data_IF_091957768095
#
_entry.id   IF_091957768095
#
_cell.length_a   1.000
_cell.length_b   1.000
_cell.length_c   1.000
_cell.angle_alpha   90.00
_cell.angle_beta   90.00
_cell.angle_gamma   90.00
#
_symmetry.space_group_name_H-M   'P 1'
#
loop_
_entity.id
_entity.type
_entity.pdbx_description
1 polymer ?
#
# COMPACT_ATOMS: atom_id res chain seq x y z
N UNK A 1 19.61 -22.78 -19.01
CA UNK A 1 18.85 -24.00 -19.65
C UNK A 1 18.89 -25.58 -19.26
N UNK A 2 18.63 -25.04 -17.78
CA UNK A 2 18.27 -26.35 -16.29
C UNK A 2 17.39 -26.18 -15.48
N UNK A 3 16.93 -24.68 -15.56
CA UNK A 3 15.74 -24.28 -14.26
C UNK A 3 14.33 -24.46 -14.89
N UNK A 4 14.00 -24.79 -15.54
CA UNK A 4 12.85 -25.39 -16.43
C UNK A 4 11.29 -26.05 -16.66
N UNK A 5 12.19 -27.45 -15.96
CA UNK A 5 11.85 -28.94 -16.50
C UNK A 5 11.28 -29.33 -14.93
N UNK A 6 11.43 -29.04 -13.28
CA UNK A 6 11.18 -29.20 -12.19
C UNK A 6 9.53 -28.78 -12.40
N UNK A 7 9.39 -27.46 -12.53
CA UNK A 7 8.17 -26.94 -12.15
C UNK A 7 6.42 -27.49 -13.38
N UNK A 8 7.02 -27.86 -14.18
CA UNK A 8 6.15 -28.48 -15.60
C UNK A 8 5.57 -30.12 -15.33
N UNK A 9 5.95 -30.98 -14.34
CA UNK A 9 5.38 -31.96 -14.30
C UNK A 9 4.78 -32.21 -13.51
N UNK A 10 4.16 -31.73 -12.33
CA UNK A 10 3.01 -31.57 -10.91
C UNK A 10 1.73 -30.94 -11.89
N UNK A 11 1.71 -30.23 -12.82
CA UNK A 11 0.17 -30.05 -13.00
C UNK A 11 -0.82 -30.61 -14.17
N UNK A 12 -0.29 -31.33 -14.85
CA UNK A 12 -0.90 -32.04 -15.65
C UNK A 12 -2.12 -33.13 -15.11
N UNK A 13 -2.73 -33.11 -13.97
CA UNK A 13 -2.99 -33.79 -13.48
C UNK A 13 -4.51 -33.61 -12.36
N UNK A 14 -4.66 -32.68 -12.79
CA UNK A 14 -6.08 -32.51 -12.94
C UNK A 14 -7.24 -31.39 -13.83
N UNK A 15 -7.44 -32.04 -14.68
CA UNK A 15 -8.32 -31.49 -15.91
C UNK A 15 -9.66 -30.33 -15.15
N UNK A 16 -9.34 -29.28 -15.78
CA UNK A 16 -10.94 -28.44 -15.36
C UNK A 16 -10.93 -27.32 -16.84
N UNK A 17 -11.89 -27.40 -17.40
CA UNK A 17 -12.87 -26.93 -18.89
C UNK A 17 -12.01 -25.66 -18.69
N UNK A 18 -11.53 -25.60 -20.71
CA UNK A 18 -11.98 -23.87 -20.73
C UNK A 18 -13.11 -23.72 -21.67
N UNK A 19 -13.31 -22.71 -21.05
CA UNK A 19 -14.42 -21.35 -21.46
C UNK A 19 -12.98 -20.40 -22.04
N UNK A 20 -12.90 -20.61 -23.47
CA UNK A 20 -12.41 -19.82 -24.18
C UNK A 20 -13.71 -18.88 -24.59
N UNK A 21 -13.57 -17.39 -24.36
CA UNK A 21 -14.15 -16.54 -25.07
C UNK A 21 -13.06 -15.94 -25.61
N UNK A 22 -13.34 -15.45 -27.19
CA UNK A 22 -12.61 -14.83 -27.96
C UNK A 22 -12.64 -13.44 -28.15
N UNK A 23 -11.76 -12.76 -28.71
CA UNK A 23 -12.25 -11.03 -28.37
C UNK A 23 -13.38 -10.69 -29.55
N UNK A 24 -14.22 -9.63 -29.02
CA UNK A 24 -15.74 -9.05 -29.97
C UNK A 24 -15.08 -7.86 -30.23
N UNK A 25 -15.26 -6.92 -31.23
CA UNK A 25 -14.86 -6.37 -31.65
C UNK A 25 -14.29 -4.89 -30.85
N UNK A 26 -13.02 -4.41 -31.02
CA UNK A 26 -12.84 -3.20 -30.26
C UNK A 26 -13.61 -1.55 -31.26
N UNK A 27 -14.45 -0.76 -30.92
CA UNK A 27 -14.80 0.13 -31.23
C UNK A 27 -13.24 1.34 -31.22
N UNK A 28 -13.02 1.98 -31.96
CA UNK A 28 -11.75 2.96 -31.81
C UNK A 28 -12.84 4.29 -31.90
N UNK A 29 -12.44 5.15 -31.08
CA UNK A 29 -13.31 6.45 -30.80
C UNK A 29 -11.60 7.13 -30.90
N UNK A 30 -12.43 8.49 -32.15
CA UNK A 30 -11.31 9.26 -32.49
C UNK A 30 -10.72 10.30 -31.36
N UNK A 31 -10.92 9.95 -29.96
CA UNK A 31 -10.26 10.57 -29.31
C UNK A 31 -8.86 9.81 -29.03
N UNK A 32 -8.44 8.59 -29.21
CA UNK A 32 -7.48 7.93 -29.01
C UNK A 32 -7.55 7.22 -27.64
N UNK A 33 -8.43 6.82 -27.31
CA UNK A 33 -9.10 5.79 -26.82
C UNK A 33 -9.67 4.40 -27.14
N UNK A 34 -9.40 3.13 -26.63
CA UNK A 34 -10.35 1.74 -26.55
C UNK A 34 -10.86 1.56 -25.78
N UNK A 35 -12.15 1.00 -26.06
CA UNK A 35 -13.49 0.38 -25.15
C UNK A 35 -12.93 -1.48 -25.10
N UNK A 36 -13.09 -1.67 -24.20
CA UNK A 36 -13.08 -3.23 -23.78
C UNK A 36 -13.89 -3.95 -22.86
N UNK A 37 -14.98 -4.90 -23.29
CA UNK A 37 -15.80 -4.92 -22.44
C UNK A 37 -15.21 -6.29 -21.85
N UNK A 38 -15.15 -6.25 -20.64
CA UNK A 38 -14.42 -7.17 -19.67
C UNK A 38 -15.10 -8.23 -19.13
N UNK A 39 -16.30 -7.68 -19.19
CA UNK A 39 -17.33 -8.26 -17.84
C UNK A 39 -18.69 -8.28 -18.80
N UNK A 40 -19.68 -9.01 -18.83
CA UNK A 40 -21.54 -8.21 -19.31
C UNK A 40 -21.63 -6.95 -18.60
N UNK A 41 -21.26 -5.67 -19.09
CA UNK A 41 -21.69 -4.13 -18.25
C UNK A 41 -20.65 -3.49 -17.57
N UNK A 42 -19.36 -4.13 -17.88
CA UNK A 42 -17.88 -3.07 -18.04
C UNK A 42 -16.92 -2.90 -18.68
N UNK A 43 -16.93 -1.68 -19.51
CA UNK A 43 -16.28 -1.48 -20.02
C UNK A 43 -15.12 -0.78 -19.73
N UNK A 44 -13.97 -0.86 -19.81
CA UNK A 44 -12.45 -0.47 -19.49
C UNK A 44 -12.21 0.28 -20.19
N UNK A 45 -11.69 1.73 -20.38
CA UNK A 45 -11.30 2.75 -21.05
C UNK A 45 -10.35 2.90 -21.12
N UNK A 46 -8.99 2.09 -22.41
CA UNK A 46 -7.84 2.11 -22.55
C UNK A 46 -7.33 3.58 -23.47
N UNK A 47 -6.20 3.96 -23.20
CA UNK A 47 -5.30 4.68 -23.75
C UNK A 47 -4.16 4.20 -23.58
N UNK A 48 -3.20 4.28 -24.65
CA UNK A 48 -1.95 3.47 -25.08
C UNK A 48 -1.71 5.13 -25.29
N UNK A 49 -0.16 5.50 -24.88
CA UNK A 49 0.81 6.61 -24.78
C UNK A 49 1.96 6.72 -25.35
N UNK A 50 1.94 6.74 -26.49
CA UNK A 50 3.38 7.00 -27.44
C UNK A 50 4.00 8.45 -27.15
N UNK A 51 4.94 8.21 -26.05
CA UNK A 51 5.96 9.78 -25.58
C UNK A 51 6.26 10.81 -27.29
N UNK A 52 5.61 11.44 -27.27
CA UNK A 52 6.01 12.74 -27.97
C UNK A 52 7.33 13.36 -27.30
N UNK A 53 8.46 13.13 -28.05
CA UNK A 53 9.55 13.96 -27.60
C UNK A 53 9.58 15.72 -27.57
N UNK A 54 9.51 16.20 -26.71
CA UNK A 54 9.82 17.57 -27.16
C UNK A 54 11.50 18.13 -26.91
N UNK A 55 11.38 19.08 -27.61
CA UNK A 55 13.14 19.20 -27.90
C UNK A 55 13.71 20.19 -26.82
N UNK A 56 14.76 20.12 -26.17
CA UNK A 56 15.08 20.83 -24.84
C UNK A 56 15.00 22.25 -24.86
N UNK A 57 14.52 22.83 -23.58
CA UNK A 57 14.71 23.82 -23.60
C UNK A 57 15.74 23.88 -22.39
N UNK A 58 16.64 25.16 -22.27
CA UNK A 58 17.84 25.37 -20.89
C UNK A 58 16.97 25.82 -19.66
N UNK A 59 17.85 25.73 -18.49
CA UNK A 59 16.94 25.59 -17.31
C UNK A 59 17.05 27.24 -16.88
N UNK A 60 16.10 27.55 -16.37
CA UNK A 60 15.81 28.28 -15.68
C UNK A 60 16.31 28.47 -14.04
N UNK A 61 16.65 29.64 -13.21
CA UNK A 61 16.84 29.72 -12.51
C UNK A 61 16.14 29.19 -11.03
N UNK A 62 16.37 28.69 -9.52
CA UNK A 62 15.13 28.19 -8.80
C UNK A 62 15.04 29.27 -7.75
N UNK A 63 13.61 30.16 -7.70
CA UNK A 63 13.49 30.17 -6.41
C UNK A 63 13.00 29.61 -5.51
N UNK A 64 13.14 30.28 -4.32
CA UNK A 64 12.90 29.95 -2.80
C UNK A 64 12.00 29.60 -2.30
N UNK A 65 11.54 28.12 -2.41
CA UNK A 65 11.15 27.13 -1.04
C UNK A 65 11.78 26.11 -0.48
N UNK A 66 11.71 26.86 0.86
CA UNK A 66 12.46 25.56 1.56
C UNK A 66 11.89 24.39 1.87
N UNK A 67 12.65 23.21 1.56
CA UNK A 67 12.31 21.41 1.93
C UNK A 67 12.62 21.75 3.19
N UNK A 68 11.87 21.13 3.78
CA UNK A 68 11.86 21.33 5.64
C UNK A 68 11.64 19.57 5.42
N UNK A 69 13.26 18.99 6.40
CA UNK A 69 13.30 18.16 6.94
C UNK A 69 12.35 17.58 7.94
N UNK A 70 11.35 17.00 8.14
CA UNK A 70 10.98 16.78 9.15
C UNK A 70 10.66 15.16 10.10
N UNK A 71 10.52 15.00 11.21
CA UNK A 71 10.44 13.74 11.71
C UNK A 71 9.32 13.32 12.49
N UNK A 72 8.80 11.86 12.83
CA UNK A 72 7.45 11.84 13.30
C UNK A 72 8.28 10.49 14.12
N UNK A 73 8.19 10.74 15.51
CA UNK A 73 8.28 9.85 15.88
C UNK A 73 6.87 8.55 16.87
N UNK A 74 7.09 7.25 16.40
CA UNK A 74 6.28 6.48 16.67
C UNK A 74 6.66 5.20 17.72
N UNK A 75 6.11 5.56 19.03
CA UNK A 75 6.62 4.83 20.11
C UNK A 75 5.04 3.85 20.35
N UNK A 76 5.36 2.39 19.97
CA UNK A 76 4.70 1.55 20.06
C UNK A 76 5.01 0.86 21.56
N UNK A 77 3.94 -0.03 21.99
CA UNK A 77 3.78 -1.60 22.93
C UNK A 77 3.18 -2.81 22.29
N UNK A 78 3.80 -3.32 21.71
CA UNK A 78 3.12 -4.47 21.19
C UNK A 78 3.27 -5.83 22.10
N UNK A 79 1.99 -5.98 22.26
CA UNK A 79 1.56 -7.01 23.17
C UNK A 79 1.24 -8.82 22.92
N UNK A 80 2.34 -9.17 22.98
CA UNK A 80 1.59 -10.77 22.04
C UNK A 80 1.17 -11.11 23.25
N UNK A 81 -0.40 -11.94 23.47
CA UNK A 81 -0.98 -13.06 24.10
C UNK A 81 -1.02 -14.66 24.43
N UNK A 82 -0.69 -15.32 24.66
CA UNK A 82 -0.40 -16.82 25.04
C UNK A 82 -1.16 -17.27 24.05
N UNK A 83 -2.44 -16.79 23.33
CA UNK A 83 -3.63 -17.56 22.55
C UNK A 83 -3.40 -16.71 20.62
N UNK A 84 -2.04 -16.56 20.85
CA UNK A 84 -1.20 -15.76 19.27
C UNK A 84 -2.26 -14.25 19.17
N UNK A 85 -3.09 -13.83 19.95
CA UNK A 85 -3.91 -12.60 19.97
C UNK A 85 -2.28 -11.31 20.20
N UNK A 86 -2.42 -10.65 19.00
CA UNK A 86 -1.37 -9.42 18.79
C UNK A 86 -1.99 -8.11 18.81
N UNK A 87 -1.86 -7.84 19.64
CA UNK A 87 -2.19 -6.02 20.43
C UNK A 87 -1.29 -5.08 20.20
N UNK A 88 -1.33 -4.06 19.02
CA UNK A 88 -0.58 -2.64 19.25
C UNK A 88 -1.12 -1.73 19.59
N UNK A 89 -0.56 -1.30 20.81
CA UNK A 89 -0.84 0.16 21.08
C UNK A 89 0.06 1.51 20.78
N UNK A 90 -0.50 2.71 20.46
CA UNK A 90 0.04 3.68 20.26
C UNK A 90 0.73 4.31 21.66
N UNK A 91 1.99 4.81 21.80
CA UNK A 91 2.11 5.69 23.12
C UNK A 91 2.43 7.20 22.75
N UNK A 92 1.95 7.20 21.47
CA UNK A 92 2.49 8.75 20.82
C UNK A 92 1.71 9.96 21.00
N UNK A 93 0.44 9.29 21.68
CA UNK A 93 -0.93 10.61 21.23
C UNK A 93 -1.12 11.82 22.63
N UNK A 94 0.17 11.59 23.57
CA UNK A 94 0.47 12.10 25.38
C UNK A 94 0.92 13.19 25.21
N UNK A 95 1.76 13.95 23.36
CA UNK A 95 2.43 14.72 23.74
C UNK A 95 1.93 15.97 22.59
N UNK A 96 0.82 16.77 23.19
CA UNK A 96 0.75 18.20 22.95
C UNK A 96 -1.08 18.83 22.91
N UNK A 97 -1.43 17.78 24.40
CA UNK A 97 -3.36 18.77 24.57
C UNK A 97 -3.19 19.06 25.66
N UNK A 98 -2.04 19.09 26.55
CA UNK A 98 -2.51 19.68 28.09
C UNK A 98 -2.32 20.93 28.13
N UNK A 99 -1.80 22.26 27.13
CA UNK A 99 -1.94 23.29 27.27
C UNK A 99 -3.08 24.50 26.18
N UNK A 100 -4.32 23.80 26.49
CA UNK A 100 -5.50 25.09 25.83
C UNK A 100 -6.75 24.47 26.60
N UNK A 101 -6.96 25.25 27.85
CA UNK A 101 -8.48 24.91 28.74
C UNK A 101 -9.30 23.90 27.96
N UNK A 102 -9.88 23.01 28.58
CA UNK A 102 -11.69 22.66 28.53
C UNK A 102 -11.56 21.64 29.47
N UNK A 103 -12.27 21.92 31.20
CA UNK A 103 -12.90 21.48 31.95
C UNK A 103 -13.77 20.33 31.36
N UNK A 104 -13.69 18.80 32.69
CA UNK A 104 -14.14 17.94 32.58
C UNK A 104 -15.53 17.66 32.08
N UNK A 105 -14.94 16.10 30.87
CA UNK A 105 -15.82 15.07 30.12
C UNK A 105 -15.10 14.51 29.18
N UNK A 106 -15.54 12.99 30.31
CA UNK A 106 -14.75 11.67 29.43
C UNK A 106 -13.99 11.78 27.74
N UNK A 107 -12.73 11.12 28.02
CA UNK A 107 -12.11 10.65 27.46
C UNK A 107 -12.35 9.53 26.54
N UNK A 108 -12.63 9.40 25.43
CA UNK A 108 -12.90 8.34 24.58
C UNK A 108 -11.11 7.82 24.16
N UNK A 109 -11.45 6.24 23.83
CA UNK A 109 -10.15 5.31 24.25
C UNK A 109 -9.28 5.34 22.89
N UNK A 110 -8.16 5.34 23.24
CA UNK A 110 -6.79 5.16 22.50
C UNK A 110 -6.57 4.25 20.99
N UNK A 111 -6.42 4.09 19.95
CA UNK A 111 -6.28 2.95 18.63
C UNK A 111 -5.69 2.40 19.18
N UNK A 112 -6.19 0.66 19.35
CA UNK A 112 -5.81 -0.47 19.66
C UNK A 112 -6.22 -1.31 18.54
N UNK A 113 -5.15 -1.76 17.65
CA UNK A 113 -5.69 -3.31 16.99
C UNK A 113 -5.61 -4.42 17.68
N UNK A 114 -6.22 -5.48 17.78
CA UNK A 114 -6.11 -6.91 18.01
C UNK A 114 -6.50 -7.83 17.01
N UNK A 115 -5.17 -8.29 16.85
CA UNK A 115 -5.19 -9.86 15.71
C UNK A 115 -5.30 -11.06 16.31
N UNK A 116 -6.63 -11.76 16.21
CA UNK A 116 -6.34 -13.21 16.23
C UNK A 116 -6.01 -14.17 15.51
N UNK A 117 -4.25 -15.08 15.74
CA UNK A 117 -3.91 -15.97 14.77
C UNK A 117 -4.09 -17.17 14.95
N UNK A 118 -5.22 -17.35 14.07
CA UNK A 118 -5.84 -18.93 14.39
C UNK A 118 -4.83 -20.06 14.03
N UNK A 119 -4.62 -20.97 15.15
CA UNK A 119 -3.43 -22.32 14.85
C UNK A 119 -4.42 -22.88 14.09
N UNK A 120 -3.60 -23.62 12.56
CA UNK A 120 -3.63 -24.37 11.53
C UNK A 120 -2.63 -25.68 12.14
N UNK A 121 -3.62 -26.38 12.78
CA UNK A 121 -3.19 -27.97 13.15
C UNK A 121 -3.99 -28.07 14.29
N UNK A 122 -4.70 -29.15 13.55
CA UNK A 122 -5.20 -30.59 14.00
C UNK A 122 -7.10 -30.49 13.54
N UNK A 123 -6.89 -30.88 12.31
CA UNK A 123 -8.51 -31.60 12.00
C UNK A 123 -7.86 -33.15 11.81
N UNK A 124 -8.44 -33.94 12.49
CA UNK A 124 -8.58 -35.61 12.66
C UNK A 124 -10.05 -35.35 12.58
N UNK A 125 -10.31 -36.24 11.80
CA UNK A 125 -12.04 -36.00 11.59
C UNK A 125 -12.96 -36.63 12.56
N UNK A 126 -13.88 -36.01 12.78
CA UNK A 126 -14.90 -36.37 13.88
C UNK A 126 -15.48 -37.49 13.29
N UNK A 127 -16.33 -38.46 14.92
CA UNK A 127 -17.13 -39.60 14.18
C UNK A 127 -18.21 -38.94 14.01
N UNK A 128 -19.26 -39.66 13.36
CA UNK A 128 -20.70 -39.83 13.22
C UNK A 128 -21.26 -39.39 14.64
N UNK A 129 -22.77 -38.64 14.65
CA UNK A 129 -23.28 -38.43 15.15
C UNK A 129 -24.73 -39.36 15.65
N UNK A 130 -24.42 -40.24 16.79
CA UNK A 130 -26.02 -40.92 17.24
C UNK A 130 -26.92 -40.66 17.75
N UNK A 131 -28.04 -41.04 17.66
CA UNK A 131 -29.03 -40.20 17.85
C UNK A 131 -29.52 -40.25 19.37
N UNK A 132 -30.29 -39.65 20.15
CA UNK A 132 -31.33 -39.27 21.26
C UNK A 132 -32.20 -38.52 21.41
N UNK A 133 -33.20 -38.75 21.34
CA UNK A 133 -34.39 -37.61 21.40
C UNK A 133 -34.97 -37.16 22.98
N UNK A 134 -35.78 -36.55 23.26
CA UNK A 134 -35.63 -35.75 23.80
C UNK A 134 -36.45 -35.38 25.59
N UNK A 135 -36.31 -34.12 26.01
CA UNK A 135 -36.51 -34.29 27.65
C UNK A 135 -37.37 -32.91 27.83
N UNK A 136 -38.15 -32.66 28.00
CA UNK A 136 -38.91 -31.11 28.11
C UNK A 136 -39.29 -30.91 29.80
N UNK A 137 -38.85 -29.37 29.95
CA UNK A 137 -38.96 -29.02 31.33
C UNK A 137 -39.19 -27.73 31.50
N UNK A 138 -40.49 -26.66 31.15
CA UNK A 138 -40.27 -25.70 31.25
C UNK A 138 -40.08 -24.95 32.86
N UNK A 139 -40.11 -23.30 32.84
CA UNK A 139 -39.34 -23.01 33.50
C UNK A 139 -39.28 -22.16 34.75
N UNK A 140 -38.40 -21.81 35.29
CA UNK A 140 -38.73 -21.24 36.59
C UNK A 140 -37.48 -20.09 37.25
N UNK A 141 -37.34 -18.46 36.66
CA UNK A 141 -37.28 -17.81 37.57
C UNK A 141 -35.58 -17.52 38.52
N UNK A 142 -34.98 -16.52 38.11
CA UNK A 142 -34.07 -16.42 38.62
C UNK A 142 -32.64 -14.89 37.75
N UNK A 143 -33.64 -14.06 37.27
CA UNK A 143 -32.67 -13.23 36.41
C UNK A 143 -31.98 -12.48 38.08
N UNK A 144 -30.46 -12.75 38.30
CA UNK A 144 -30.40 -12.25 39.10
C UNK A 144 -29.19 -11.03 37.93
N UNK A 145 -29.01 -10.10 38.50
CA UNK A 145 -28.27 -8.49 37.65
C UNK A 145 -26.84 -9.36 38.12
N UNK A 146 -26.10 -10.16 36.96
CA UNK A 146 -24.65 -10.19 36.85
C UNK A 146 -23.97 -8.80 36.77
N UNK A 147 -23.32 -8.83 37.93
CA UNK A 147 -22.73 -7.90 37.92
C UNK A 147 -21.66 -7.82 36.76
N UNK A 148 -21.15 -6.68 36.15
CA UNK A 148 -20.23 -6.70 34.45
C UNK A 148 -18.36 -7.74 35.16
N UNK A 149 -18.88 -9.10 34.35
CA UNK A 149 -17.95 -10.06 34.67
C UNK A 149 -16.35 -9.01 34.73
N UNK A 150 -15.65 -8.75 35.73
CA UNK A 150 -14.25 -8.14 35.43
C UNK A 150 -13.67 -8.73 34.92
N UNK A 151 -13.34 -8.13 33.60
CA UNK A 151 -12.68 -8.92 32.63
C UNK A 151 -11.59 -9.40 32.92
N UNK A 152 -11.14 -10.53 33.80
CA UNK A 152 -9.67 -10.74 34.15
C UNK A 152 -8.66 -11.10 32.95
N UNK A 153 -8.01 -9.22 33.34
CA UNK A 153 -6.99 -9.22 32.04
C UNK A 153 -5.75 -9.56 32.02
N UNK A 154 -5.60 -10.61 31.08
CA UNK A 154 -5.20 -11.86 30.06
C UNK A 154 -3.61 -11.63 30.65
N UNK A 155 -2.80 -12.48 31.27
CA UNK A 155 -1.77 -12.11 31.21
C UNK A 155 -0.70 -12.12 29.70
N UNK A 156 0.03 -11.26 29.58
CA UNK A 156 0.90 -11.13 28.12
C UNK A 156 2.00 -12.55 28.02
N UNK A 157 1.86 -13.06 27.21
CA UNK A 157 3.08 -13.70 26.83
C UNK A 157 4.30 -12.93 26.78
N UNK A 158 4.51 -11.83 25.75
CA UNK A 158 5.39 -11.07 25.54
C UNK A 158 4.87 -9.68 25.44
N UNK A 159 5.82 -8.62 25.76
CA UNK A 159 5.09 -7.32 25.39
C UNK A 159 6.73 -6.55 25.39
N UNK A 160 6.65 -5.77 23.63
CA UNK A 160 7.94 -5.24 23.21
C UNK A 160 7.54 -3.74 23.04
N UNK A 161 8.53 -3.59 23.31
CA UNK A 161 8.28 -1.54 23.10
C UNK A 161 9.11 -1.39 22.42
N UNK A 162 8.77 -0.69 21.21
CA UNK A 162 9.12 -0.20 19.88
C UNK A 162 9.48 1.54 19.94
N UNK A 163 10.63 2.23 19.50
CA UNK A 163 10.46 3.64 19.63
C UNK A 163 11.14 3.73 18.29
N UNK A 164 10.57 4.07 17.36
CA UNK A 164 11.32 4.68 15.75
C UNK A 164 10.61 6.05 15.30
N UNK A 165 12.00 6.40 15.08
CA UNK A 165 11.89 7.29 14.19
C UNK A 165 11.90 7.95 12.80
N UNK A 166 10.78 8.71 12.22
CA UNK A 166 10.49 8.44 10.45
C UNK A 166 10.86 9.54 10.60
N UNK A 167 11.97 9.37 9.18
CA UNK A 167 12.19 10.93 8.26
C UNK A 167 11.18 10.73 7.52
N UNK A 168 10.77 12.15 7.39
CA UNK A 168 10.01 12.56 6.47
C UNK A 168 10.22 13.89 5.23
N UNK A 169 10.24 13.72 4.49
CA UNK A 169 10.17 15.29 3.55
C UNK A 169 8.81 15.55 3.64
N UNK A 170 8.53 17.33 4.05
CA UNK A 170 7.43 17.90 3.90
C UNK A 170 8.14 19.11 2.98
N UNK A 171 7.15 19.70 1.96
CA UNK A 171 7.28 21.18 1.51
C UNK A 171 5.95 21.72 1.58
N UNK A 172 5.79 22.68 1.99
CA UNK A 172 4.81 23.19 1.98
C UNK A 172 3.91 23.92 0.78
N UNK A 173 2.82 23.85 0.94
CA UNK A 173 2.75 24.41 -0.67
C UNK A 173 1.58 25.57 -0.82
N UNK A 174 1.50 26.38 -1.59
CA UNK A 174 0.20 27.41 -2.01
C UNK A 174 -0.67 26.94 -2.23
N UNK A 175 -1.28 25.92 -2.00
CA UNK A 175 -2.58 24.95 -2.01
C UNK A 175 -2.81 24.73 -0.57
N UNK A 176 -3.53 25.47 -0.03
CA UNK A 176 -4.12 25.46 1.23
C UNK A 176 -4.58 24.13 1.91
N UNK A 177 -5.52 23.50 1.28
CA UNK A 177 -6.37 22.44 1.48
C UNK A 177 -6.03 20.91 0.66
N UNK A 178 -5.01 21.12 0.03
CA UNK A 178 -4.46 19.77 -0.65
C UNK A 178 -3.06 19.44 -0.32
N UNK A 179 -2.94 18.23 -0.01
CA UNK A 179 -1.66 17.29 0.11
C UNK A 179 -1.25 15.96 -0.68
N UNK A 180 -0.45 15.90 -0.85
CA UNK A 180 -0.08 14.64 -1.76
C UNK A 180 1.32 13.79 -0.49
N UNK A 181 0.93 12.43 -0.31
CA UNK A 181 1.66 11.78 0.21
C UNK A 181 1.94 10.65 -0.92
N UNK A 182 3.53 10.58 -1.12
CA UNK A 182 4.08 9.87 -2.02
C UNK A 182 4.79 8.38 -0.84
N UNK A 183 4.26 7.53 -0.67
CA UNK A 183 4.67 6.40 -0.09
C UNK A 183 5.80 5.63 -0.89
N UNK A 184 6.75 4.75 -0.41
CA UNK A 184 7.97 3.95 -1.25
C UNK A 184 7.29 2.75 -1.24
N UNK A 185 8.03 1.61 -1.85
CA UNK A 185 7.81 0.11 -1.60
C UNK A 185 9.22 -0.44 -0.54
N UNK A 186 9.35 -1.87 -0.67
CA UNK A 186 10.48 -2.42 -0.26
C UNK A 186 11.70 -2.05 -0.93
N UNK A 187 12.68 -1.91 -0.15
CA UNK A 187 14.17 -1.35 -0.51
C UNK A 187 13.72 0.14 -1.13
N UNK A 188 12.89 0.51 -1.02
CA UNK A 188 13.17 2.02 -1.53
C UNK A 188 13.42 3.00 -0.82
N UNK A 189 13.34 4.25 -0.75
CA UNK A 189 13.39 5.66 0.13
C UNK A 189 12.48 6.46 -0.58
N UNK A 190 12.45 8.15 0.18
CA UNK A 190 11.65 9.09 -0.19
C UNK A 190 12.84 9.37 -1.51
N UNK A 191 13.88 9.14 -1.74
CA UNK A 191 14.59 9.55 -2.78
C UNK A 191 14.45 8.74 -4.16
N UNK A 192 13.61 7.85 -4.55
CA UNK A 192 13.27 7.33 -5.76
C UNK A 192 11.50 8.62 -6.52
N UNK A 193 10.86 9.70 -5.54
CA UNK A 193 10.41 10.59 -5.66
C UNK A 193 10.81 11.67 -5.73
N UNK A 194 11.66 12.17 -5.68
CA UNK A 194 12.91 13.38 -5.84
C UNK A 194 12.13 14.06 -7.38
N UNK A 195 11.91 13.78 -8.29
CA UNK A 195 11.70 14.44 -9.61
C UNK A 195 9.94 14.66 -9.32
N UNK A 196 9.22 13.95 -8.56
CA UNK A 196 7.99 13.69 -8.19
C UNK A 196 7.25 14.83 -7.25
N UNK A 197 8.25 14.95 -6.23
CA UNK A 197 8.19 16.46 -5.45
C UNK A 197 8.53 17.27 -5.78
N UNK A 198 9.88 17.56 -6.86
CA UNK A 198 10.07 18.76 -7.19
C UNK A 198 9.22 19.28 -8.06
N UNK A 199 8.23 18.55 -8.63
CA UNK A 199 7.46 18.69 -9.77
C UNK A 199 5.88 19.27 -9.02
N UNK A 200 5.53 18.92 -7.99
CA UNK A 200 4.72 18.67 -7.29
C UNK A 200 4.82 19.99 -6.43
N UNK A 201 5.96 20.06 -6.05
CA UNK A 201 6.26 21.36 -5.19
C UNK A 201 6.53 23.12 -5.89
N UNK A 202 7.24 22.75 -7.27
CA UNK A 202 6.99 23.95 -8.05
C UNK A 202 5.28 24.37 -8.46
N UNK A 203 4.39 23.62 -8.21
CA UNK A 203 3.26 23.76 -9.03
C UNK A 203 2.07 23.89 -7.45
N UNK A 204 3.11 24.14 -6.30
CA UNK A 204 2.64 24.89 -5.19
C UNK A 204 1.93 23.40 -4.40
N UNK A 205 1.58 22.52 -4.77
CA UNK A 205 1.18 21.62 -3.81
C UNK A 205 2.21 21.07 -2.56
N UNK A 206 1.26 20.77 -1.42
CA UNK A 206 2.00 20.47 -0.46
C UNK A 206 2.57 18.74 -0.54
N UNK A 207 3.12 18.42 -0.54
CA UNK A 207 4.32 16.87 -0.70
C UNK A 207 4.51 16.66 0.80
N UNK A 208 4.37 15.12 1.31
CA UNK A 208 4.92 14.17 2.09
C UNK A 208 5.43 13.42 2.00
N UNK A 209 6.48 13.18 2.15
CA UNK A 209 7.41 11.54 1.97
C UNK A 209 7.98 11.01 2.62
N UNK A 210 7.74 10.20 3.62
CA UNK A 210 8.22 9.43 4.30
C UNK A 210 9.10 8.50 4.09
N UNK A 211 10.08 8.09 4.98
CA UNK A 211 10.82 6.84 4.46
C UNK A 211 10.63 5.55 5.83
N UNK A 212 10.22 4.51 5.41
CA UNK A 212 9.51 3.28 5.80
C UNK A 212 10.30 2.87 7.21
N UNK A 213 10.29 1.88 7.92
CA UNK A 213 11.16 1.81 9.30
C UNK A 213 12.13 1.19 8.29
N UNK A 214 13.29 1.19 8.99
CA UNK A 214 14.98 0.21 8.27
C UNK A 214 14.96 0.48 6.74
N UNK A 215 14.50 1.86 6.39
CA UNK A 215 14.73 2.62 4.81
C UNK A 215 15.10 3.57 5.18
N UNK A 216 15.99 4.51 4.17
CA UNK A 216 16.31 5.70 3.83
C UNK A 216 17.41 6.13 5.22
N UNK A 217 16.33 7.23 5.86
CA UNK A 217 16.97 7.67 6.89
C UNK A 217 16.31 7.55 8.43
N UNK A 218 14.87 6.68 8.35
CA UNK A 218 14.30 6.63 9.23
C UNK A 218 15.14 5.67 10.41
N UNK A 219 14.57 5.37 11.43
CA UNK A 219 15.56 4.42 12.09
C UNK A 219 15.23 2.54 11.67
N UNK A 220 15.98 2.01 11.94
CA UNK A 220 16.14 0.42 11.88
C UNK A 220 16.78 -0.29 12.91
N UNK A 221 15.51 -0.27 13.66
CA UNK A 221 15.17 -1.41 14.82
C UNK A 221 15.61 -2.61 15.00
N UNK A 222 16.63 -3.20 15.40
CA UNK A 222 16.67 -4.65 15.35
C UNK A 222 15.68 -5.70 15.61
N UNK A 223 14.50 -5.59 15.88
CA UNK A 223 13.35 -6.41 16.07
C UNK A 223 12.30 -6.64 14.95
N UNK A 224 12.24 -8.15 14.66
CA UNK A 224 11.30 -8.61 13.59
C UNK A 224 9.69 -7.47 13.68
N UNK A 225 9.12 -7.02 14.84
CA UNK A 225 7.95 -6.97 15.43
C UNK A 225 7.57 -5.42 14.53
N UNK A 226 9.16 -4.63 14.63
CA UNK A 226 8.95 -3.50 13.94
C UNK A 226 8.28 -3.00 12.56
N UNK A 227 8.24 -4.57 11.89
CA UNK A 227 8.39 -4.86 9.77
C UNK A 227 7.54 -5.19 9.99
N UNK A 228 6.21 -5.70 11.10
CA UNK A 228 5.04 -5.95 10.35
C UNK A 228 4.03 -5.64 9.39
N UNK A 229 3.42 -5.54 8.54
CA UNK A 229 2.41 -5.02 7.75
C UNK A 229 1.75 -3.82 8.83
N UNK A 230 1.02 -4.32 9.61
CA UNK A 230 0.09 -3.36 10.79
C UNK A 230 1.66 -2.41 11.49
N UNK A 231 2.36 -2.70 12.24
CA UNK A 231 3.28 -1.98 12.59
C UNK A 231 3.88 -0.83 11.70
N UNK A 232 4.04 -0.99 10.03
CA UNK A 232 4.37 -0.07 9.17
C UNK A 232 2.84 0.77 8.70
N UNK A 233 1.98 -0.14 8.84
CA UNK A 233 0.77 0.45 8.54
C UNK A 233 0.03 1.69 9.06
N UNK A 234 0.46 1.19 10.77
CA UNK A 234 0.44 2.03 11.78
C UNK A 234 1.57 3.65 12.24
N UNK A 235 2.68 3.27 10.71
CA UNK A 235 3.47 4.31 10.80
C UNK A 235 3.16 5.39 9.94
N UNK A 236 2.52 4.69 8.69
CA UNK A 236 1.82 5.89 8.09
C UNK A 236 0.37 6.17 8.29
N UNK A 237 -0.03 5.54 9.24
CA UNK A 237 -1.31 6.28 9.84
C UNK A 237 -1.18 7.50 10.80
N UNK A 238 0.14 7.11 11.84
CA UNK A 238 0.97 8.69 12.27
C UNK A 238 1.03 9.64 11.33
N UNK A 239 1.88 9.50 9.84
CA UNK A 239 2.06 10.31 9.27
C UNK A 239 0.94 11.23 8.92
N UNK A 240 0.04 10.59 8.53
CA UNK A 240 -1.02 10.75 7.76
C UNK A 240 -1.96 11.41 8.83
N UNK A 241 -2.10 11.31 9.86
CA UNK A 241 -2.73 12.25 11.16
C UNK A 241 -1.97 13.37 11.18
N UNK A 242 -0.55 13.23 10.99
CA UNK A 242 0.31 14.93 11.38
C UNK A 242 0.28 15.87 10.13
N UNK A 243 -0.06 15.27 8.82
CA UNK A 243 -0.07 16.28 8.03
C UNK A 243 -1.21 16.36 6.95
N UNK A 244 -2.19 15.46 7.27
CA UNK A 244 -3.39 15.36 6.79
C UNK A 244 -4.22 16.55 6.51
N UNK A 245 -4.89 17.12 5.63
CA UNK A 245 -5.67 18.34 5.41
C UNK A 245 -7.55 17.78 4.60
N UNK A 246 -7.65 18.79 4.10
CA UNK A 246 -9.37 18.39 3.56
C UNK A 246 -9.32 17.63 2.40
N UNK A 247 -8.45 17.68 2.04
CA UNK A 247 -8.10 16.91 0.89
C UNK A 247 -7.19 16.16 0.51
N UNK A 248 -6.58 14.60 0.77
CA UNK A 248 -5.61 14.24 0.90
C UNK A 248 -5.42 12.93 -0.45
N UNK A 249 -4.37 13.12 -1.22
CA UNK A 249 -4.29 12.42 -2.04
C UNK A 249 -2.93 11.46 -2.09
N UNK A 250 -3.41 10.16 -2.05
CA UNK A 250 -1.95 9.04 -1.52
C UNK A 250 -1.56 8.68 -2.50
N UNK A 251 -0.18 8.26 -2.90
CA UNK A 251 0.93 8.62 -4.40
C UNK A 251 1.43 6.82 -3.44
N UNK A 252 1.29 5.37 -4.07
CA UNK A 252 1.62 4.31 -3.30
C UNK A 252 2.29 3.93 -4.63
N UNK A 253 3.92 3.08 -4.46
CA UNK A 253 4.88 2.25 -5.26
C UNK A 253 4.94 1.18 -4.58
N UNK A 254 4.61 -0.01 -5.12
CA UNK A 254 4.96 -0.97 -4.86
C UNK A 254 4.28 -1.88 -3.40
N UNK A 255 5.30 -2.11 -2.52
CA UNK A 255 4.69 -2.35 -1.28
C UNK A 255 3.71 -0.93 -0.57
N UNK A 256 4.23 -0.12 -1.16
CA UNK A 256 3.73 1.48 -0.51
C UNK A 256 2.22 1.55 -1.16
N UNK A 257 1.59 0.94 -2.29
CA UNK A 257 0.39 0.58 -2.35
C UNK A 257 -0.90 0.60 -1.23
N UNK A 258 -0.10 -1.06 -0.91
CA UNK A 258 -1.19 -1.34 0.49
C UNK A 258 -1.24 -0.61 1.77
N UNK A 259 -0.12 0.51 1.78
CA UNK A 259 -0.49 1.71 3.18
C UNK A 259 -1.52 2.16 2.97
N UNK A 260 -1.13 2.51 1.55
CA UNK A 260 -2.58 3.66 0.79
C UNK A 260 -3.82 3.17 0.52
N UNK A 261 -4.01 1.45 0.11
CA UNK A 261 -5.34 1.31 0.34
C UNK A 261 -6.08 1.09 2.00
N UNK A 262 -4.75 0.83 2.58
CA UNK A 262 -5.06 0.85 3.98
C UNK A 262 -5.74 1.97 4.80
N UNK A 263 -5.29 3.41 4.33
CA UNK A 263 -5.50 4.52 4.84
C UNK A 263 -6.65 4.82 4.07
N UNK A 264 -7.11 4.23 2.66
CA UNK A 264 -8.00 4.94 2.06
C UNK A 264 -9.79 4.47 3.19
N UNK A 265 -9.19 2.89 2.96
CA UNK A 265 -10.50 2.40 4.14
C UNK A 265 -10.01 3.00 5.00
N UNK A 266 -9.19 3.23 6.06
CA UNK A 266 -9.77 4.27 7.21
C UNK A 266 -10.24 5.51 7.68
N UNK A 267 -10.08 6.15 6.59
CA UNK A 267 -10.09 7.69 6.05
C UNK A 267 -11.05 8.24 5.04
N UNK A 268 -11.98 7.43 4.57
CA UNK A 268 -12.74 7.33 3.43
C UNK A 268 -12.82 8.67 3.12
N UNK A 269 -13.55 9.85 4.21
CA UNK A 269 -13.56 11.02 4.25
C UNK A 269 -12.65 12.26 4.39
N UNK A 270 -11.08 11.37 3.94
CA UNK A 270 -10.11 12.72 3.76
C UNK A 270 -9.55 11.87 2.89
N UNK A 271 -9.41 10.78 2.37
CA UNK A 271 -8.58 10.44 1.30
C UNK A 271 -9.52 10.40 -0.18
N UNK A 272 -9.57 11.30 -0.81
CA UNK A 272 -9.80 11.41 -1.79
C UNK A 272 -9.39 10.90 -3.57
N UNK A 273 -8.29 10.59 -3.64
CA UNK A 273 -7.63 9.87 -4.69
C UNK A 273 -6.38 9.10 -4.02
N UNK A 274 -6.11 7.79 -4.92
CA UNK A 274 -5.64 6.79 -4.80
C UNK A 274 -4.85 6.94 -6.27
N UNK A 275 -3.27 6.21 -6.03
CA UNK A 275 -2.52 6.09 -7.21
C UNK A 275 -1.45 5.36 -6.87
N UNK A 276 -1.45 4.27 -8.02
CA UNK A 276 -1.00 2.93 -7.50
C UNK A 276 0.39 2.77 -8.03
N UNK A 277 1.36 2.63 -8.10
CA UNK A 277 2.52 2.67 -9.70
C UNK A 277 2.50 1.04 -9.04
N UNK A 278 3.20 0.30 -9.87
CA UNK A 278 3.27 -1.25 -9.72
C UNK A 278 2.64 -1.63 -8.72
N UNK A 279 1.05 -1.53 -8.34
CA UNK A 279 1.44 -1.91 -7.05
C UNK A 279 0.84 -3.39 -6.85
N UNK A 280 0.55 -4.43 -8.06
CA UNK A 280 0.11 -6.06 -8.06
C UNK A 280 -1.66 -5.73 -7.52
N UNK A 281 -1.36 -7.22 -7.90
CA UNK A 281 -3.27 -7.41 -7.80
C UNK A 281 -3.92 -7.08 -6.58
N UNK A 282 -5.10 -7.69 -6.61
CA UNK A 282 -5.93 -7.49 -5.34
C UNK A 282 -5.81 -8.71 -4.70
N UNK A 283 -5.31 -8.89 -4.24
CA UNK A 283 -4.44 -10.13 -2.95
C UNK A 283 -3.32 -9.58 -2.23
N UNK A 284 -4.23 -10.68 -1.25
CA UNK A 284 -4.08 -10.64 0.62
C UNK A 284 -2.20 -10.89 0.32
N UNK A 285 -1.54 -10.19 1.33
CA UNK A 285 -0.49 -9.81 1.52
C UNK A 285 0.50 -11.08 2.20
N UNK A 286 0.78 -12.62 1.55
CA UNK A 286 1.43 -13.55 2.55
C UNK A 286 2.77 -13.28 2.72
N UNK A 287 3.61 -14.18 3.30
CA UNK A 287 4.79 -13.99 3.02
C UNK A 287 4.91 -15.63 2.49
N UNK A 288 5.72 -15.32 1.32
CA UNK A 288 6.30 -16.64 0.45
C UNK A 288 7.14 -17.42 1.21
N UNK A 289 6.40 -18.96 1.53
CA UNK A 289 7.57 -20.03 1.86
C UNK A 289 8.43 -20.32 1.77
N UNK A 290 8.87 -19.80 -0.09
CA UNK A 290 9.65 -20.81 -0.95
C UNK A 290 10.97 -19.46 -1.05
N UNK A 291 10.64 -18.49 -0.45
CA UNK A 291 11.45 -16.73 -0.52
C UNK A 291 12.91 -17.20 0.02
N UNK A 292 13.20 -16.71 -1.01
CA UNK A 292 14.93 -16.55 -0.86
C UNK A 292 15.42 -15.75 0.56
N UNK A 293 14.98 -14.91 1.14
CA UNK A 293 14.50 -13.87 2.32
C UNK A 293 14.17 -14.99 3.42
N UNK A 294 13.51 -15.90 3.23
CA UNK A 294 13.37 -16.82 4.70
C UNK A 294 14.50 -17.74 5.16
N UNK A 295 15.80 -17.54 4.24
CA UNK A 295 17.38 -18.24 4.74
C UNK A 295 17.78 -17.17 5.77
N UNK A 296 18.94 -17.76 6.80
CA UNK A 296 19.67 -17.14 7.88
C UNK A 296 19.95 -15.87 7.22
N UNK A 297 19.89 -14.77 8.46
CA UNK A 297 20.29 -13.39 7.89
C UNK A 297 21.80 -13.62 7.34
N UNK A 298 22.62 -14.15 8.15
CA UNK A 298 24.03 -14.13 7.60
C UNK A 298 24.81 -14.96 6.54
N UNK A 299 23.22 -16.08 5.74
CA UNK A 299 23.18 -16.27 4.27
C UNK A 299 23.45 -14.91 3.50
N UNK A 300 22.04 -14.62 3.91
CA UNK A 300 21.74 -13.01 3.18
C UNK A 300 22.47 -12.07 3.04
N UNK A 301 23.28 -11.63 4.29
CA UNK A 301 24.48 -10.77 4.09
C UNK A 301 25.33 -11.01 3.61
N UNK A 302 25.81 -12.73 3.05
CA UNK A 302 26.68 -12.56 2.01
C UNK A 302 26.59 -12.23 1.00
N UNK A 303 25.24 -12.81 0.14
CA UNK A 303 24.73 -12.74 -0.63
C UNK A 303 24.15 -10.99 -0.72
N UNK A 304 24.13 -10.36 -0.07
CA UNK A 304 23.45 -8.80 -0.24
C UNK A 304 24.14 -8.22 -1.57
N UNK A 305 25.75 -8.55 -1.66
CA UNK A 305 26.15 -7.74 -3.26
C UNK A 305 25.40 -7.86 -4.19
N UNK A 306 24.81 -9.58 -4.22
CA UNK A 306 24.04 -10.44 -5.60
C UNK A 306 22.77 -9.84 -5.52
N UNK A 307 22.18 -10.02 -4.52
CA UNK A 307 20.87 -9.66 -4.27
C UNK A 307 20.25 -8.28 -4.90
N UNK A 308 21.49 -7.08 -4.27
CA UNK A 308 21.51 -5.63 -4.66
C UNK A 308 21.54 -5.33 -6.07
N UNK A 309 22.46 -6.49 -6.71
CA UNK A 309 22.58 -5.79 -8.34
C UNK A 309 21.47 -6.80 -8.90
N UNK A 310 20.90 -7.68 -8.26
CA UNK A 310 19.62 -8.76 -9.11
C UNK A 310 18.36 -7.61 -8.95
N UNK A 311 18.43 -6.92 -7.95
CA UNK A 311 17.01 -5.73 -7.51
C UNK A 311 17.08 -4.88 -8.31
N UNK A 312 18.63 -4.58 -8.70
CA UNK A 312 18.60 -3.60 -9.70
C UNK A 312 18.60 -3.80 -10.89
N UNK A 313 18.85 -5.13 -11.18
CA UNK A 313 18.77 -5.39 -12.60
C UNK A 313 17.01 -5.92 -13.48
N UNK A 314 16.26 -6.18 -12.00
CA UNK A 314 15.31 -6.45 -12.06
C UNK A 314 14.17 -5.41 -12.37
N UNK A 315 14.91 -4.61 -11.83
CA UNK A 315 13.93 -2.91 -11.20
C UNK A 315 13.68 -1.74 -12.10
N UNK A 316 14.86 -1.88 -13.06
CA UNK A 316 15.06 -0.85 -13.82
C UNK A 316 14.75 -1.75 -15.62
N UNK A 317 14.38 -1.42 -16.38
CA UNK A 317 14.41 -1.78 -17.97
C UNK A 317 15.67 -1.58 -18.79
N UNK A 318 16.47 -0.62 -18.41
CA UNK A 318 17.62 0.07 -18.82
C UNK A 318 18.63 0.00 -17.91
N UNK A 319 19.70 -0.38 -18.04
CA UNK A 319 20.83 0.04 -17.10
C UNK A 319 21.66 0.84 -17.81
N UNK A 320 21.41 2.03 -17.42
CA UNK A 320 22.54 2.78 -17.39
C UNK A 320 23.50 3.34 -17.01
N UNK A 321 24.16 4.94 -17.02
CA UNK A 321 25.05 5.05 -16.08
C UNK A 321 24.45 5.96 -14.91
N UNK A 322 23.43 6.43 -14.99
CA UNK A 322 22.47 7.12 -13.72
C UNK A 322 22.42 5.77 -12.65
N UNK A 323 21.86 4.71 -13.29
CA UNK A 323 21.14 3.49 -12.39
C UNK A 323 22.49 2.92 -11.84
N UNK A 324 23.29 2.77 -12.33
CA UNK A 324 24.55 2.46 -11.80
C UNK A 324 25.36 3.48 -10.68
N UNK A 325 25.43 4.70 -11.11
CA UNK A 325 26.00 5.50 -10.48
C UNK A 325 24.87 5.50 -8.84
N UNK A 326 23.17 5.24 -9.08
CA UNK A 326 22.26 5.05 -7.66
C UNK A 326 23.03 4.17 -7.02
N UNK A 327 23.45 2.97 -7.57
CA UNK A 327 24.53 1.80 -6.60
C UNK A 327 25.34 2.04 -5.95
N UNK A 328 26.20 3.31 -6.86
CA UNK A 328 27.56 3.57 -6.11
C UNK A 328 26.86 4.41 -4.88
N UNK A 329 26.49 5.80 -4.83
CA UNK A 329 26.00 6.63 -4.27
C UNK A 329 25.45 6.28 -2.92
N UNK A 330 24.97 4.53 -2.75
CA UNK A 330 24.27 4.21 -1.71
C UNK A 330 23.13 4.94 -0.96
N UNK A 331 22.42 5.28 -1.39
CA UNK A 331 20.93 6.17 -0.75
C UNK A 331 19.69 5.71 -0.98
N UNK A 332 19.38 5.01 -2.47
CA UNK A 332 18.44 4.36 -2.57
C UNK A 332 18.84 2.74 -2.79
N UNK A 333 18.24 1.48 -1.58
CA UNK A 333 18.25 0.45 -1.88
C UNK A 333 19.23 0.15 -1.06
N UNK A 334 19.76 0.46 0.15
CA UNK A 334 20.86 0.20 0.95
C UNK A 334 20.05 -0.55 2.30
N UNK A 335 19.64 -1.68 1.91
CA UNK A 335 18.82 -2.04 3.17
C UNK A 335 19.60 -3.62 4.10
N UNK A 336 19.78 -3.25 5.52
CA UNK A 336 20.14 -4.08 6.01
C UNK A 336 19.39 -5.74 5.63
N UNK A 337 20.41 -6.99 5.31
CA UNK A 337 19.40 -8.04 5.49
C UNK A 337 18.29 -8.84 6.47
N UNK A 338 18.68 -7.99 7.20
CA UNK A 338 17.74 -8.28 8.74
C UNK A 338 16.40 -7.48 8.26
N UNK A 339 16.55 -6.31 7.95
CA UNK A 339 14.94 -5.41 7.63
C UNK A 339 14.40 -5.96 6.49
N UNK A 340 15.23 -6.44 5.51
CA UNK A 340 14.44 -7.02 4.10
C UNK A 340 13.88 -8.70 4.03
N UNK A 341 14.82 -9.60 5.24
CA UNK A 341 14.28 -10.72 5.73
C UNK A 341 13.13 -10.37 6.58
N UNK A 342 12.91 -9.64 7.73
CA UNK A 342 11.68 -8.90 8.83
C UNK A 342 10.70 -8.60 8.33
N UNK A 343 10.91 -7.35 7.18
CA UNK A 343 9.86 -6.61 6.10
C UNK A 343 9.27 -8.34 5.53
N UNK A 344 10.06 -8.84 4.28
CA UNK A 344 9.40 -9.76 3.99
C UNK A 344 8.56 -11.18 4.62
N UNK A 345 9.18 -10.99 6.00
CA UNK A 345 8.47 -12.18 6.39
C UNK A 345 7.08 -11.41 7.17
N UNK A 346 7.13 -10.40 7.49
CA UNK A 346 5.93 -9.66 8.16
C UNK A 346 5.05 -9.13 6.94
N UNK A 347 4.99 -9.64 6.06
CA UNK A 347 3.98 -9.02 4.93
C UNK A 347 3.15 -9.83 5.71
N UNK A 348 1.83 -9.94 6.37
CA UNK A 348 1.16 -10.79 6.49
C UNK A 348 0.16 -9.68 6.74
N UNK A 349 -1.28 -9.77 5.72
CA UNK A 349 -2.62 -9.13 5.54
C UNK A 349 -3.36 -9.20 4.91
N UNK A 350 -4.15 -10.49 5.65
CA UNK A 350 -5.15 -11.44 4.81
C UNK A 350 -6.46 -10.39 4.53
N UNK A 351 -6.73 -9.59 4.88
CA UNK A 351 -7.95 -8.71 4.58
C UNK A 351 -7.32 -7.70 3.51
N UNK A 352 -6.31 -7.89 3.11
CA UNK A 352 -5.78 -6.86 1.90
C UNK A 352 -6.42 -7.98 0.71
N UNK A 353 -7.61 -8.64 0.56
CA UNK A 353 -7.95 -9.66 -0.84
C UNK A 353 -8.94 -8.34 -2.01
N UNK A 354 -9.54 -9.42 -2.15
CA UNK A 354 -10.17 -8.40 -3.75
C UNK A 354 -11.57 -7.85 -3.16
N UNK A 355 -12.02 -8.18 -1.76
CA UNK A 355 -13.76 -7.92 -1.33
C UNK A 355 -13.21 -6.21 -0.69
N UNK A 356 -11.78 -6.32 0.06
CA UNK A 356 -11.37 -5.54 0.58
C UNK A 356 -10.79 -4.35 -0.55
N UNK A 357 -10.25 -4.40 -1.36
CA UNK A 357 -9.80 -3.69 -2.54
C UNK A 357 -11.08 -3.39 -3.44
N UNK A 358 -12.33 -4.14 -3.62
CA UNK A 358 -13.64 -3.66 -4.14
C UNK A 358 -14.65 -2.64 -3.15
N UNK A 359 -14.42 -2.69 -2.24
CA UNK A 359 -14.69 -1.57 -1.14
C UNK A 359 -14.32 0.00 -1.21
N UNK A 360 -13.18 -0.09 -1.91
CA UNK A 360 -12.93 1.47 -2.14
C UNK A 360 -13.52 2.06 -3.27
N UNK A 361 -14.58 3.02 -2.45
CA UNK A 361 -14.96 4.43 -3.12
C UNK A 361 -14.54 5.57 -3.88
N UNK A 362 -13.50 5.93 -3.34
CA UNK A 362 -12.55 6.88 -3.81
C UNK A 362 -12.11 6.33 -4.78
N UNK A 363 -11.50 7.38 -6.19
CA UNK A 363 -11.34 7.32 -7.22
C UNK A 363 -9.55 6.70 -7.01
N UNK A 364 -9.31 5.68 -8.10
CA UNK A 364 -8.07 5.23 -8.40
C UNK A 364 -7.50 4.51 -9.93
N UNK A 365 -6.18 5.56 -9.92
CA UNK A 365 -5.16 5.35 -10.78
C UNK A 365 -4.38 4.57 -10.45
N UNK A 366 -4.02 3.76 -11.42
CA UNK A 366 -3.08 2.16 -11.66
C UNK A 366 -2.09 2.89 -12.55
N UNK A 367 -0.94 2.85 -12.59
CA UNK A 367 -0.07 3.38 -13.16
C UNK A 367 1.59 2.02 -13.45
N UNK A 368 1.70 1.04 -14.69
CA UNK A 368 1.87 0.43 -14.43
C UNK A 368 3.31 0.35 -15.71
N UNK A 369 4.30 0.19 -15.29
CA UNK A 369 5.30 0.05 -16.36
C UNK A 369 5.50 -1.27 -16.80
N UNK A 370 5.21 -1.52 -18.23
CA UNK A 370 5.38 -2.84 -19.29
C UNK A 370 6.77 -4.05 -19.08
N UNK A 371 7.79 -3.54 -18.66
CA UNK A 371 9.01 -3.88 -18.44
C UNK A 371 9.31 -4.01 -16.72
N UNK A 372 8.28 -3.90 -16.22
CA UNK A 372 8.14 -4.34 -14.25
C UNK A 372 8.17 -6.22 -14.62
N UNK A 373 9.60 -6.22 -13.84
CA UNK A 373 9.94 -7.99 -13.84
C UNK A 373 9.48 -8.62 -12.08
N UNK A 374 8.70 -7.70 -11.20
CA UNK A 374 8.10 -7.79 -10.19
C UNK A 374 6.99 -8.28 -9.83
N UNK A 375 5.81 -7.32 -10.69
CA UNK A 375 4.65 -7.36 -10.79
C UNK A 375 4.39 -7.59 -12.16
N UNK A 376 3.60 -8.49 -12.72
CA UNK A 376 3.02 -8.76 -13.96
C UNK A 376 1.89 -7.74 -14.58
N UNK A 377 2.10 -7.07 -15.59
CA UNK A 377 0.52 -6.00 -15.56
C UNK A 377 -0.65 -6.91 -15.57
N UNK A 378 -1.14 -8.32 -15.62
CA UNK A 378 -2.31 -8.68 -15.61
C UNK A 378 -3.04 -8.67 -13.98
N UNK A 379 -1.73 -8.57 -13.00
CA UNK A 379 -2.02 -8.47 -11.55
C UNK A 379 -2.47 -6.69 -11.65
N UNK A 380 -2.50 -5.98 -11.94
CA UNK A 380 -2.66 -4.34 -11.97
C UNK A 380 -4.03 -4.41 -13.19
N UNK A 381 -4.29 -5.06 -13.64
CA UNK A 381 -5.74 -4.98 -14.83
C UNK A 381 -6.40 -5.71 -14.15
N UNK A 382 -6.29 -7.17 -13.15
CA UNK A 382 -7.17 -7.37 -11.88
C UNK A 382 -7.66 -6.44 -11.18
N UNK A 383 -6.42 -6.19 -10.50
CA UNK A 383 -6.98 -4.72 -9.37
C UNK A 383 -8.06 -3.68 -10.39
N UNK A 384 -7.75 -3.05 -11.28
CA UNK A 384 -8.87 -2.43 -12.19
C UNK A 384 -9.75 -2.72 -12.25
N UNK A 385 -9.96 -4.42 -12.45
CA UNK A 385 -11.23 -4.74 -12.92
C UNK A 385 -12.44 -5.25 -11.29
N UNK A 386 -11.55 -4.95 -10.34
CA UNK A 386 -12.28 -5.14 -9.08
C UNK A 386 -12.82 -3.72 -8.31
N UNK A 387 -11.99 -2.50 -9.00
CA UNK A 387 -12.03 -1.21 -8.12
C UNK A 387 -13.37 -0.71 -8.59
N UNK A 388 -14.34 0.56 -8.04
CA UNK A 388 -15.14 0.90 -8.19
C UNK A 388 -15.00 1.73 -9.16
N UNK A 389 -13.77 2.71 -9.46
CA UNK A 389 -13.93 4.16 -10.36
C UNK A 389 -11.82 3.95 -10.33
N UNK A 390 -11.81 2.91 -11.20
CA UNK A 390 -10.30 2.75 -11.37
C UNK A 390 -9.54 3.22 -12.84
N UNK A 391 -9.06 4.00 -12.95
CA UNK A 391 -7.74 4.41 -14.54
C UNK A 391 -7.00 3.58 -14.62
N UNK A 392 -6.29 2.34 -15.48
CA UNK A 392 -5.13 1.94 -15.82
C UNK A 392 -4.47 2.71 -16.62
N UNK A 393 -2.99 2.80 -16.41
CA UNK A 393 -2.33 3.36 -17.42
C UNK A 393 -0.65 2.63 -17.26
N UNK A 394 -0.73 2.21 -18.28
CA UNK A 394 0.43 1.55 -19.14
C UNK A 394 1.69 2.31 -19.45
N UNK A 395 3.06 2.45 -19.23
CA UNK A 395 3.84 3.27 -19.82
C UNK A 395 4.84 1.93 -20.61
N UNK A 396 5.19 1.72 -21.90
CA UNK A 396 5.65 0.74 -22.61
C UNK A 396 6.99 0.74 -22.54
N UNK A 397 7.49 2.16 -22.11
CA UNK A 397 8.77 1.77 -21.54
C UNK A 397 9.10 1.82 -20.31
N UNK A 398 8.73 2.02 -19.10
CA UNK A 398 8.83 1.68 -17.95
C UNK A 398 8.74 0.17 -17.25
N UNK A 399 9.56 0.65 -15.82
CA UNK A 399 9.84 -0.86 -15.36
C UNK A 399 9.12 -0.48 -14.03
N UNK A 400 9.66 -1.29 -12.77
CA UNK A 400 9.69 -1.35 -11.50
C UNK A 400 9.77 -0.13 -10.88
N UNK A 401 10.62 0.71 -11.58
CA UNK A 401 10.91 1.87 -10.76
C UNK A 401 10.84 3.02 -12.13
N UNK A 402 9.74 3.13 -12.75
CA UNK A 402 8.81 3.89 -13.72
C UNK A 402 9.24 5.07 -13.33
N UNK A 403 8.75 5.68 -12.33
CA UNK A 403 8.89 6.95 -11.41
C UNK A 403 9.95 7.63 -11.71
N UNK A 404 10.91 6.45 -11.85
CA UNK A 404 12.52 7.28 -11.68
C UNK A 404 13.12 7.22 -13.28
N UNK A 405 12.11 5.94 -13.96
CA UNK A 405 12.92 5.81 -15.37
C UNK A 405 11.90 7.25 -16.14
N UNK A 406 11.00 7.36 -16.25
CA UNK A 406 9.60 7.69 -16.96
C UNK A 406 9.41 9.42 -15.73
N UNK A 407 10.21 10.13 -15.39
CA UNK A 407 9.33 10.97 -14.50
C UNK A 407 8.78 11.80 -14.72
N UNK A 408 8.62 12.57 -16.39
CA UNK A 408 8.20 13.05 -17.31
C UNK A 408 6.73 12.93 -17.34
N UNK A 409 6.78 11.50 -17.66
CA UNK A 409 5.31 10.85 -17.80
C UNK A 409 4.76 10.30 -16.82
N UNK A 410 5.07 9.89 -15.82
CA UNK A 410 4.77 9.96 -14.42
C UNK A 410 4.00 10.62 -13.70
N UNK A 411 5.00 11.87 -13.83
CA UNK A 411 4.17 13.41 -13.35
C UNK A 411 3.38 13.89 -13.94
N UNK A 412 3.37 13.70 -15.48
CA UNK A 412 1.74 13.97 -16.16
C UNK A 412 0.61 13.52 -16.08
N UNK A 413 0.69 12.03 -15.64
CA UNK A 413 -0.39 10.92 -15.71
C UNK A 413 -0.68 11.40 -14.00
N UNK A 414 0.02 11.97 -13.13
CA UNK A 414 -0.16 11.61 -12.09
C UNK A 414 -1.27 13.43 -11.99
N UNK A 415 -0.86 14.33 -12.08
CA UNK A 415 -1.13 15.80 -12.35
C UNK A 415 -2.65 15.99 -12.69
N UNK A 416 -2.36 14.80 -13.89
CA UNK A 416 -4.13 14.77 -14.83
C UNK A 416 -4.96 13.97 -13.68
N UNK A 417 -4.26 13.41 -13.54
CA UNK A 417 -5.55 12.44 -12.34
C UNK A 417 -5.75 13.61 -10.90
N UNK A 418 -4.43 14.24 -10.04
CA UNK A 418 -4.90 15.17 -9.19
C UNK A 418 -6.23 16.19 -9.82
N UNK A 419 -6.12 16.50 -10.97
CA UNK A 419 -6.80 17.56 -11.85
C UNK A 419 -8.15 17.27 -12.00
N UNK A 420 -8.39 15.78 -12.33
CA UNK A 420 -9.33 15.38 -12.63
C UNK A 420 -10.90 15.22 -11.72
N UNK A 421 -12.16 15.55 -12.26
CA UNK A 421 -12.91 15.86 -11.05
C UNK A 421 -14.08 15.09 -11.88
N UNK A 422 -15.23 14.57 -11.22
CA UNK A 422 -16.62 13.36 -11.90
C UNK A 422 -17.04 14.25 -12.38
N UNK A 423 -17.60 14.09 -13.56
CA UNK A 423 -18.54 14.40 -14.30
C UNK A 423 -20.27 14.91 -13.71
N UNK A 424 -19.93 16.19 -13.21
CA UNK A 424 -21.90 16.32 -12.09
C UNK A 424 -22.28 15.72 -13.53
N UNK A 425 -23.65 15.48 -13.33
CA UNK A 425 -24.87 15.43 -14.22
C UNK A 425 -25.55 17.16 -14.00
N UNK A 426 -25.21 17.71 -15.06
CA UNK A 426 -25.92 18.88 -15.38
C UNK A 426 -27.13 18.57 -15.20
N UNK A 427 -27.98 19.25 -14.77
CA UNK A 427 -29.39 19.12 -14.36
C UNK A 427 -30.22 20.00 -15.76
N UNK A 428 -30.30 19.19 -16.92
CA UNK A 428 -31.16 19.76 -17.87
C UNK A 428 -32.36 19.38 -17.36
N UNK A 429 -33.16 20.59 -16.43
CA UNK A 429 -34.85 20.37 -16.24
C UNK A 429 -35.01 21.81 -17.28
N UNK A 430 -35.15 21.62 -18.37
CA UNK A 430 -35.81 22.33 -19.15
C UNK A 430 -37.44 22.55 -18.63
N UNK A 431 -37.30 24.15 -18.25
CA UNK A 431 -38.44 24.39 -18.22
C UNK A 431 -38.89 26.18 -18.44
N UNK A 432 -38.50 26.40 -19.92
CA UNK A 432 -39.06 27.28 -20.49
C UNK A 432 -40.50 27.78 -20.22
N UNK A 433 -41.42 28.39 -19.47
CA UNK A 433 -42.76 28.73 -19.92
C UNK A 433 -42.64 29.81 -20.80
N UNK A 434 -43.00 29.14 -21.97
CA UNK A 434 -44.19 30.79 -22.89
C UNK A 434 -45.32 30.31 -22.91
#
# INVERSE_FOLDING_TARGET
>A
MLNSITDGLLCCLMGKTTNAVGPLDSVEAGNGYSFMEVKPGRILRVRHSTPSRPAAKQPEEPQAGGTERGTVHCKRKITLYRNGQLVIENLGDAVRSEILHCHNGSAEPNSTVELELSELANQAPAGTPGAGTPGAGTPGAGARDAAPAKRRKRKPKKVINIDCKKQITSCKGTHSDVVLFFIHGVGGSLDIWKEQLDFFTKLGYEVVAPDLAGHGCSSAPQIAAAYTFYALAEDMRAVFKRYAKKRNILIGHSYGVSFCTFLAHEYPDLVHKVIMINGGGPTALEPSLCSIFNMPTCVLHCLSPCLAWSFLKAGFARQGAKEKQLLKEGNAFNVSSFVLRAMMSGQYWPEGDEVYHAELAVPVLLVHGMHDKFVPVEEDQRMAEILLIAFLKVIDEGSHMVMMECPETVNTLLHEFVLWEPETPTGDGQGEKK
#
